data_IF_833427402054
#
_entry.id   IF_833427402054
#
_cell.length_a   1.000
_cell.length_b   1.000
_cell.length_c   1.000
_cell.angle_alpha   90.00
_cell.angle_beta   90.00
_cell.angle_gamma   90.00
#
_symmetry.space_group_name_H-M   'P 1'
#
loop_
_entity.id
_entity.type
_entity.pdbx_description
1 polymer ?
#
# COMPACT_ATOMS: atom_id res chain seq x y z
N UNK A 1 -86.18 39.01 0.13
CA UNK A 1 -85.75 38.25 1.85
C UNK A 1 -84.63 38.94 2.60
N UNK A 2 -85.07 39.60 3.36
CA UNK A 2 -84.22 40.21 4.33
C UNK A 2 -82.65 39.40 4.87
N UNK A 3 -81.41 39.57 4.65
CA UNK A 3 -80.57 39.05 5.15
C UNK A 3 -80.81 39.53 6.91
N UNK A 4 -81.35 38.30 7.72
CA UNK A 4 -80.97 38.87 8.55
C UNK A 4 -79.80 39.10 9.49
N UNK A 5 -79.66 39.35 11.23
CA UNK A 5 -78.50 39.50 11.66
C UNK A 5 -77.54 38.53 11.25
N UNK A 6 -76.34 38.16 11.48
CA UNK A 6 -75.02 37.71 11.40
C UNK A 6 -75.17 36.76 13.07
N UNK A 7 -75.16 35.38 12.79
CA UNK A 7 -74.85 35.00 13.84
C UNK A 7 -73.15 34.94 14.56
N UNK A 8 -73.49 35.29 15.82
CA UNK A 8 -72.06 34.97 17.06
C UNK A 8 -71.93 33.75 16.97
N UNK A 9 -70.31 33.38 16.39
CA UNK A 9 -70.07 32.31 16.74
C UNK A 9 -68.69 32.46 18.07
N UNK A 10 -68.90 31.07 19.03
CA UNK A 10 -68.13 31.66 20.30
C UNK A 10 -67.32 30.13 20.12
N UNK A 11 -65.92 29.74 20.35
CA UNK A 11 -65.53 28.65 20.80
C UNK A 11 -65.41 28.23 22.27
N UNK A 12 -65.45 27.60 22.67
CA UNK A 12 -65.59 26.92 24.03
C UNK A 12 -64.29 26.35 24.24
N UNK A 13 -63.34 26.85 25.16
CA UNK A 13 -61.93 26.65 24.89
C UNK A 13 -61.98 25.24 26.06
N UNK A 14 -62.48 25.09 26.91
CA UNK A 14 -62.98 23.71 28.20
C UNK A 14 -62.98 22.72 27.55
N UNK A 15 -64.10 22.98 26.61
CA UNK A 15 -65.21 21.51 25.69
C UNK A 15 -64.08 21.68 24.76
N UNK A 16 -63.60 22.56 24.22
CA UNK A 16 -62.92 22.15 22.31
C UNK A 16 -63.97 22.09 21.45
N UNK A 17 -65.12 22.88 21.80
CA UNK A 17 -66.33 22.99 20.77
C UNK A 17 -66.64 24.22 20.41
N UNK A 18 -67.09 24.76 19.21
CA UNK A 18 -67.78 25.77 18.97
C UNK A 18 -69.33 25.57 19.05
N UNK A 19 -70.09 26.84 19.10
CA UNK A 19 -71.17 27.13 19.40
C UNK A 19 -71.60 28.84 19.00
N UNK A 20 -72.95 28.58 18.12
CA UNK A 20 -73.44 29.98 17.50
C UNK A 20 -74.50 30.10 17.85
N UNK A 21 -74.89 31.64 18.27
CA UNK A 21 -76.11 32.01 18.94
C UNK A 21 -76.57 33.72 17.99
N UNK A 22 -78.06 33.91 17.93
CA UNK A 22 -78.72 34.44 17.20
C UNK A 22 -79.60 35.06 18.17
N UNK A 23 -79.74 36.38 19.11
CA UNK A 23 -81.17 36.52 19.77
C UNK A 23 -81.11 35.40 20.93
N UNK A 24 -82.24 35.10 20.64
CA UNK A 24 -82.76 33.57 21.63
C UNK A 24 -82.89 32.28 21.46
N UNK A 25 -81.77 32.26 19.86
CA UNK A 25 -81.73 31.15 19.47
C UNK A 25 -80.07 30.47 19.57
N UNK A 26 -80.14 29.61 19.65
CA UNK A 26 -78.39 28.22 20.43
C UNK A 26 -78.21 27.12 19.73
N UNK A 27 -77.28 27.18 18.81
CA UNK A 27 -76.68 25.85 18.32
C UNK A 27 -75.40 25.36 18.20
N UNK A 28 -75.45 23.97 19.34
CA UNK A 28 -73.73 23.90 19.56
C UNK A 28 -73.28 22.79 17.90
N UNK A 29 -72.36 22.98 17.84
CA UNK A 29 -71.94 21.73 16.43
C UNK A 29 -70.78 21.66 16.49
N UNK A 30 -70.24 20.80 15.22
CA UNK A 30 -69.01 20.42 14.92
C UNK A 30 -67.98 21.37 13.94
N UNK A 31 -66.83 21.53 14.13
CA UNK A 31 -66.25 22.29 12.76
C UNK A 31 -65.19 21.25 12.39
N UNK A 32 -63.88 22.06 11.12
CA UNK A 32 -63.09 21.11 11.26
C UNK A 32 -62.33 21.31 12.66
N UNK A 33 -61.97 22.14 13.18
CA UNK A 33 -61.15 22.51 14.51
C UNK A 33 -61.49 21.45 15.46
N UNK A 34 -62.91 21.22 15.79
CA UNK A 34 -62.97 20.53 17.17
C UNK A 34 -62.88 18.88 16.81
N UNK A 35 -63.27 18.79 15.29
CA UNK A 35 -63.38 17.41 14.76
C UNK A 35 -61.62 16.47 14.58
N UNK A 36 -60.58 17.28 13.91
CA UNK A 36 -59.46 17.17 14.35
C UNK A 36 -58.92 16.90 15.81
N UNK A 37 -59.46 18.03 16.91
CA UNK A 37 -59.18 17.04 17.95
C UNK A 37 -59.82 16.02 18.17
N UNK A 38 -61.18 15.63 18.24
CA UNK A 38 -61.46 14.55 18.32
C UNK A 38 -60.75 13.61 17.53
N UNK A 39 -60.16 13.50 16.44
CA UNK A 39 -59.46 12.52 15.85
C UNK A 39 -57.85 12.56 16.34
N UNK A 40 -57.64 13.20 17.09
CA UNK A 40 -56.40 13.17 17.96
C UNK A 40 -56.44 12.64 18.86
N UNK A 41 -57.47 12.98 20.08
CA UNK A 41 -58.07 12.36 21.07
C UNK A 41 -58.50 10.78 20.69
N UNK A 42 -58.76 10.48 19.69
CA UNK A 42 -58.78 8.76 19.26
C UNK A 42 -57.86 7.94 19.06
N UNK A 43 -56.61 8.69 18.29
CA UNK A 43 -55.48 8.59 18.39
C UNK A 43 -54.69 8.09 19.80
N UNK A 44 -55.05 8.90 20.27
CA UNK A 44 -53.72 9.08 21.84
C UNK A 44 -54.84 8.18 22.91
N UNK A 45 -56.14 7.52 22.31
CA UNK A 45 -56.39 6.55 23.46
C UNK A 45 -56.54 4.91 22.59
N UNK A 46 -55.95 5.23 21.43
CA UNK A 46 -55.80 3.78 20.27
C UNK A 46 -57.31 3.57 20.26
N UNK A 47 -57.93 4.66 20.18
CA UNK A 47 -59.61 4.12 19.81
C UNK A 47 -59.58 2.89 18.00
N UNK A 48 -60.78 2.25 18.13
CA UNK A 48 -60.70 1.73 16.78
C UNK A 48 -61.17 2.83 15.43
N UNK A 49 -61.17 3.69 15.71
CA UNK A 49 -61.56 4.76 14.58
C UNK A 49 -62.67 5.95 15.02
N UNK A 50 -62.98 7.09 14.60
CA UNK A 50 -64.11 7.89 14.25
C UNK A 50 -65.35 7.51 13.85
N UNK A 51 -66.47 7.35 14.80
CA UNK A 51 -67.88 7.35 13.63
C UNK A 51 -67.96 8.71 13.66
N UNK A 52 -68.86 8.97 12.01
CA UNK A 52 -69.82 10.10 12.50
C UNK A 52 -71.28 10.23 12.01
N UNK A 53 -72.11 10.67 12.69
CA UNK A 53 -73.33 11.09 12.24
C UNK A 53 -73.77 11.94 11.50
N UNK A 54 -74.09 12.10 10.37
CA UNK A 54 -74.04 11.69 9.17
C UNK A 54 -73.42 12.65 8.08
N UNK A 55 -72.94 11.20 6.54
CA UNK A 55 -72.77 12.18 5.76
C UNK A 55 -73.16 13.43 4.89
N UNK A 56 -74.41 13.25 5.15
CA UNK A 56 -75.45 14.10 3.83
C UNK A 56 -75.38 15.16 4.99
N UNK A 57 -74.96 15.54 5.95
CA UNK A 57 -75.68 16.29 7.24
C UNK A 57 -73.88 17.40 7.05
N UNK A 58 -72.58 16.69 6.33
CA UNK A 58 -71.72 17.85 6.31
C UNK A 58 -71.90 18.51 5.26
N UNK A 59 -71.37 19.59 4.49
CA UNK A 59 -71.34 20.30 3.35
C UNK A 59 -70.83 19.11 2.36
N UNK A 60 -72.15 18.68 1.80
CA UNK A 60 -71.81 18.12 0.70
C UNK A 60 -71.97 18.58 -0.54
N UNK A 61 -72.36 19.59 -0.42
CA UNK A 61 -72.32 20.81 -1.64
C UNK A 61 -71.16 21.91 -1.89
N UNK A 62 -70.43 21.90 -0.56
CA UNK A 62 -69.78 22.71 -0.82
C UNK A 62 -70.09 24.11 -0.90
N UNK A 63 -71.01 24.44 -0.23
CA UNK A 63 -72.29 26.31 0.13
C UNK A 63 -70.93 27.19 0.70
N UNK A 64 -70.78 26.02 2.01
CA UNK A 64 -70.00 27.30 2.68
C UNK A 64 -68.28 27.20 2.49
N UNK A 65 -67.64 26.30 1.61
CA UNK A 65 -66.41 26.46 1.46
C UNK A 65 -65.99 24.94 0.44
N UNK A 66 -64.77 24.49 1.41
CA UNK A 66 -64.48 23.16 0.35
C UNK A 66 -65.95 22.17 0.67
N UNK A 67 -66.02 20.72 0.20
CA UNK A 67 -66.87 19.71 -0.19
C UNK A 67 -66.38 18.90 0.90
N UNK A 68 -67.24 18.11 2.16
CA UNK A 68 -67.00 17.39 3.32
C UNK A 68 -66.12 17.97 4.34
N UNK A 69 -65.85 19.36 4.63
CA UNK A 69 -65.01 19.62 5.60
C UNK A 69 -64.57 18.98 6.63
N UNK A 70 -65.33 18.07 7.02
CA UNK A 70 -65.79 17.52 8.62
C UNK A 70 -65.07 16.41 8.35
N UNK A 71 -65.45 15.73 7.04
CA UNK A 71 -64.92 13.83 6.77
C UNK A 71 -63.33 14.09 6.39
N UNK A 72 -62.85 15.31 4.92
CA UNK A 72 -61.61 15.72 5.11
C UNK A 72 -60.68 16.02 5.95
N UNK A 73 -61.06 16.68 7.09
CA UNK A 73 -60.49 16.56 8.18
C UNK A 73 -60.25 15.15 8.78
N UNK A 74 -61.03 14.30 9.36
CA UNK A 74 -60.84 13.11 9.65
C UNK A 74 -60.00 12.69 8.99
N UNK A 75 -60.10 12.38 7.61
CA UNK A 75 -58.94 11.68 6.78
C UNK A 75 -57.48 11.85 6.79
N UNK A 76 -57.71 13.51 7.18
CA UNK A 76 -56.30 13.59 6.62
C UNK A 76 -55.72 13.80 7.90
N UNK A 77 -56.28 13.93 8.97
CA UNK A 77 -55.56 13.50 10.05
C UNK A 77 -55.56 12.10 10.42
N UNK A 78 -56.28 11.21 10.14
CA UNK A 78 -56.11 9.07 10.13
C UNK A 78 -54.79 9.14 9.40
N UNK A 79 -54.16 9.84 8.19
CA UNK A 79 -53.41 9.30 7.54
C UNK A 79 -52.19 9.83 7.74
N UNK A 80 -51.86 10.19 8.53
CA UNK A 80 -49.98 10.57 9.19
C UNK A 80 -49.69 9.34 9.91
N UNK A 81 -50.23 8.28 10.05
CA UNK A 81 -49.43 7.03 10.94
C UNK A 81 -49.25 6.20 9.47
N UNK A 82 -49.34 6.83 8.34
CA UNK A 82 -48.71 5.45 7.63
C UNK A 82 -47.70 5.98 6.78
N UNK A 83 -47.63 7.11 6.74
CA UNK A 83 -46.27 8.15 6.34
C UNK A 83 -44.87 8.31 7.12
N UNK A 84 -45.35 7.96 8.27
CA UNK A 84 -43.71 8.25 9.49
C UNK A 84 -43.71 6.67 9.63
N UNK A 85 -44.22 5.67 9.06
CA UNK A 85 -43.71 4.21 9.01
C UNK A 85 -42.74 3.87 8.35
N UNK A 86 -43.23 4.57 6.93
CA UNK A 86 -42.77 4.12 5.80
C UNK A 86 -41.01 5.51 6.04
N UNK A 87 -41.39 6.01 6.59
CA UNK A 87 -39.96 7.27 6.79
C UNK A 87 -39.05 6.37 7.98
N UNK A 88 -39.56 5.73 8.56
CA UNK A 88 -38.94 5.04 10.14
C UNK A 88 -38.05 3.71 9.09
N UNK A 89 -38.68 2.98 8.12
CA UNK A 89 -38.21 2.01 7.38
C UNK A 89 -37.17 2.49 6.08
N UNK A 90 -37.47 3.54 5.51
CA UNK A 90 -36.61 4.27 4.92
C UNK A 90 -35.01 4.57 5.43
N UNK A 91 -35.31 4.99 6.67
CA UNK A 91 -33.96 5.81 7.26
C UNK A 91 -33.17 4.26 8.15
N UNK A 92 -34.35 3.13 8.36
CA UNK A 92 -33.55 2.23 8.80
C UNK A 92 -33.00 1.26 8.18
N UNK A 93 -33.63 1.36 6.40
CA UNK A 93 -32.43 0.83 5.63
C UNK A 93 -31.21 1.83 5.00
N UNK A 94 -31.31 3.34 5.25
CA UNK A 94 -30.46 4.07 4.85
C UNK A 94 -29.44 4.05 6.07
N UNK A 95 -29.61 3.75 6.94
CA UNK A 95 -29.03 3.43 8.58
C UNK A 95 -28.26 2.40 8.66
N UNK A 96 -28.89 1.11 7.86
CA UNK A 96 -28.19 -0.18 7.79
C UNK A 96 -27.20 -0.07 6.89
N UNK A 97 -27.41 0.69 5.62
CA UNK A 97 -26.49 0.88 4.32
C UNK A 97 -25.60 1.61 4.53
N UNK A 98 -25.73 2.96 5.96
CA UNK A 98 -24.24 3.79 5.89
C UNK A 98 -23.82 2.99 7.26
N UNK A 99 -23.96 2.28 7.82
CA UNK A 99 -24.04 1.12 8.85
C UNK A 99 -22.36 -0.05 8.36
N UNK A 100 -23.28 -0.08 7.29
CA UNK A 100 -22.77 -1.27 6.17
C UNK A 100 -21.29 -0.62 5.45
N UNK A 101 -21.48 0.50 4.71
CA UNK A 101 -20.73 1.45 4.24
C UNK A 101 -19.66 1.67 5.22
N UNK A 102 -19.68 2.41 6.78
CA UNK A 102 -18.67 2.71 7.41
C UNK A 102 -18.06 1.07 8.26
N UNK A 103 -18.75 0.29 8.27
CA UNK A 103 -18.12 -0.84 8.23
C UNK A 103 -17.19 -0.97 7.50
N UNK A 104 -17.67 -0.95 5.85
CA UNK A 104 -16.74 -1.65 4.75
C UNK A 104 -15.62 -0.81 4.85
N UNK A 105 -15.30 0.91 4.92
CA UNK A 105 -14.75 1.74 5.22
C UNK A 105 -13.88 1.39 6.45
N UNK A 106 -14.29 0.97 7.47
CA UNK A 106 -13.49 0.55 8.97
C UNK A 106 -12.61 -0.17 8.45
N UNK A 107 -13.47 -1.19 7.66
CA UNK A 107 -12.46 -2.35 7.06
C UNK A 107 -11.65 -2.06 6.54
N UNK A 108 -11.47 -0.98 5.81
CA UNK A 108 -10.72 -1.05 4.67
C UNK A 108 -9.62 -0.30 5.08
N UNK A 109 -10.02 0.57 6.45
CA UNK A 109 -8.78 1.49 6.91
C UNK A 109 -7.87 0.77 8.06
N UNK A 110 -8.95 -1.02 8.82
CA UNK A 110 -7.74 -1.70 9.60
C UNK A 110 -7.56 -2.71 8.96
N UNK A 111 -7.55 -2.62 7.55
CA UNK A 111 -6.42 -3.51 6.55
C UNK A 111 -5.25 -2.78 6.52
N UNK A 112 -3.73 -3.03 7.44
CA UNK A 112 -2.89 -2.28 7.22
C UNK A 112 -2.46 -2.66 5.25
N UNK A 113 -2.25 -1.42 4.39
CA UNK A 113 -2.10 -1.84 3.57
C UNK A 113 -0.62 -2.34 3.36
N UNK A 114 0.32 -1.63 4.29
CA UNK A 114 1.58 -2.31 4.26
C UNK A 114 1.62 -3.13 5.63
N UNK A 115 1.70 -4.69 4.72
CA UNK A 115 1.58 -6.41 6.20
C UNK A 115 2.36 -7.04 5.26
N UNK A 116 2.99 -6.87 3.60
CA UNK A 116 4.51 -7.94 3.48
C UNK A 116 5.50 -7.11 3.33
N UNK A 117 6.59 -8.21 3.59
CA UNK A 117 7.74 -8.42 3.25
C UNK A 117 8.46 -9.18 2.21
N UNK A 118 8.89 -8.69 1.32
CA UNK A 118 9.84 -9.00 0.57
C UNK A 118 11.15 -9.56 0.52
N UNK A 119 11.43 -10.38 0.29
CA UNK A 119 13.26 -10.98 0.99
C UNK A 119 14.07 -11.33 -0.43
N UNK A 120 15.08 -10.82 -1.03
CA UNK A 120 15.87 -11.18 -1.88
C UNK A 120 16.83 -12.25 -1.23
N UNK A 121 17.38 -13.34 -1.71
CA UNK A 121 18.17 -14.05 -1.70
C UNK A 121 18.94 -14.40 -2.19
N UNK A 122 20.62 -13.55 -1.97
CA UNK A 122 21.60 -13.70 -2.96
C UNK A 122 22.47 -14.94 -2.94
N UNK A 123 21.97 -16.21 -4.39
CA UNK A 123 22.26 -17.73 -4.19
C UNK A 123 24.15 -17.79 -4.00
N UNK A 124 24.77 -16.77 -4.00
CA UNK A 124 26.13 -16.62 -4.37
C UNK A 124 26.59 -16.57 -3.06
N UNK A 125 25.75 -16.37 -2.05
CA UNK A 125 26.06 -16.20 -0.54
C UNK A 125 26.45 -17.10 0.03
N UNK A 126 26.58 -18.46 -0.30
CA UNK A 126 26.09 -19.77 -0.16
C UNK A 126 27.97 -20.24 -0.27
N UNK A 127 28.96 -18.97 -1.38
CA UNK A 127 30.52 -19.38 -1.33
C UNK A 127 30.94 -18.22 -0.40
N UNK A 128 30.45 -17.19 0.18
CA UNK A 128 31.06 -16.53 1.31
C UNK A 128 32.01 -17.24 2.24
N UNK A 129 33.14 -16.96 3.14
CA UNK A 129 34.17 -17.32 4.00
C UNK A 129 33.40 -17.16 5.42
N UNK A 130 33.50 -18.23 6.09
CA UNK A 130 33.22 -18.59 7.66
C UNK A 130 32.35 -18.00 7.75
N UNK A 131 31.50 -16.93 8.75
CA UNK A 131 30.44 -16.56 9.76
C UNK A 131 29.44 -15.79 8.45
N UNK A 132 30.24 -15.94 7.07
CA UNK A 132 29.54 -14.98 6.06
C UNK A 132 28.81 -16.44 5.27
N UNK A 133 29.15 -17.46 5.01
CA UNK A 133 28.38 -18.04 3.94
C UNK A 133 26.74 -18.24 4.90
N UNK A 134 26.36 -18.01 3.93
CA UNK A 134 24.41 -18.08 3.87
C UNK A 134 24.29 -19.03 3.00
N UNK A 135 23.14 -20.06 3.41
CA UNK A 135 22.58 -21.27 2.45
C UNK A 135 20.89 -21.19 2.70
N UNK A 136 20.30 -21.79 1.77
CA UNK A 136 18.92 -21.55 1.45
C UNK A 136 18.33 -21.96 3.45
N UNK A 137 18.97 -22.78 4.11
CA UNK A 137 19.05 -23.45 5.13
C UNK A 137 19.02 -22.40 6.49
N UNK A 138 19.82 -21.26 6.65
CA UNK A 138 19.82 -20.24 7.10
C UNK A 138 18.16 -19.63 7.00
N UNK A 139 17.52 -19.42 6.02
CA UNK A 139 16.34 -18.81 5.60
C UNK A 139 15.51 -19.28 6.94
N UNK A 140 15.05 -18.33 7.63
CA UNK A 140 13.54 -18.23 8.31
C UNK A 140 12.60 -17.74 7.42
N UNK A 141 11.83 -18.56 7.01
CA UNK A 141 10.94 -18.39 6.49
C UNK A 141 9.66 -17.39 6.36
N UNK A 142 9.71 -17.21 7.94
CA UNK A 142 8.71 -16.57 8.62
C UNK A 142 8.86 -15.33 9.18
N UNK A 143 10.00 -15.03 8.46
CA UNK A 143 9.69 -13.67 8.61
C UNK A 143 9.71 -12.95 7.46
N UNK A 144 9.33 -13.28 6.13
CA UNK A 144 9.12 -12.67 5.13
C UNK A 144 7.90 -13.75 4.56
N UNK A 145 7.31 -12.43 3.72
CA UNK A 145 5.92 -13.06 3.34
C UNK A 145 6.03 -13.69 1.65
N UNK A 146 6.96 -12.55 1.10
CA UNK A 146 7.76 -13.47 -0.14
C UNK A 146 8.97 -13.68 -0.11
N UNK A 147 9.73 -14.63 -0.62
CA UNK A 147 11.07 -14.77 -0.82
C UNK A 147 11.34 -15.46 -1.99
N UNK A 148 12.78 -14.34 -2.76
CA UNK A 148 12.70 -14.03 -4.03
C UNK A 148 14.56 -14.57 -4.10
N UNK A 149 14.69 -15.67 -5.11
CA UNK A 149 15.55 -16.12 -5.28
C UNK A 149 17.01 -15.24 -6.37
N UNK A 150 17.49 -14.73 -6.07
CA UNK A 150 18.41 -14.19 -7.34
C UNK A 150 19.50 -15.14 -7.41
N UNK A 151 19.97 -15.35 -8.48
CA UNK A 151 19.44 -15.32 -10.04
C UNK A 151 19.60 -15.96 -11.04
N UNK A 152 18.72 -16.14 -11.90
CA UNK A 152 18.95 -16.54 -13.17
C UNK A 152 19.61 -15.44 -14.32
N UNK A 153 19.85 -16.29 -15.16
CA UNK A 153 20.10 -14.87 -16.37
C UNK A 153 18.79 -15.25 -17.61
N UNK A 154 19.03 -14.35 -18.89
CA UNK A 154 18.59 -14.34 -20.06
C UNK A 154 19.41 -14.65 -21.30
N UNK A 155 18.98 -15.58 -22.09
CA UNK A 155 19.47 -15.57 -23.24
C UNK A 155 18.93 -14.84 -24.61
N UNK A 156 19.52 -14.30 -25.57
CA UNK A 156 19.06 -14.06 -26.72
C UNK A 156 17.71 -14.19 -27.25
N UNK A 157 18.02 -15.74 -27.55
CA UNK A 157 16.50 -16.59 -27.72
C UNK A 157 15.62 -16.37 -26.97
N UNK A 158 15.62 -15.60 -25.45
CA UNK A 158 14.23 -15.58 -24.60
C UNK A 158 14.38 -16.93 -23.92
N UNK A 159 15.67 -17.59 -23.83
CA UNK A 159 15.59 -18.40 -22.95
C UNK A 159 16.28 -18.52 -21.35
N UNK A 160 15.73 -18.86 -20.39
CA UNK A 160 16.59 -18.44 -19.15
C UNK A 160 17.79 -19.64 -18.83
N UNK A 161 18.37 -18.70 -18.43
CA UNK A 161 20.27 -19.47 -18.32
C UNK A 161 20.39 -19.80 -16.53
N UNK A 162 20.60 -21.03 -16.42
CA UNK A 162 20.56 -21.16 -14.60
C UNK A 162 22.18 -20.99 -14.73
N UNK A 163 22.25 -19.36 -13.94
CA UNK A 163 23.67 -19.16 -13.70
C UNK A 163 25.30 -20.28 -12.92
N UNK A 164 24.58 -20.57 -11.63
CA UNK A 164 25.32 -21.99 -11.17
C UNK A 164 24.71 -23.31 -11.33
N UNK A 165 24.51 -24.12 -12.32
CA UNK A 165 23.90 -25.57 -12.22
C UNK A 165 24.48 -26.17 -11.29
N UNK A 166 25.74 -26.37 -10.12
CA UNK A 166 25.94 -27.03 -9.65
C UNK A 166 25.55 -26.32 -8.38
N UNK A 167 25.04 -25.22 -7.57
CA UNK A 167 24.84 -24.79 -6.46
C UNK A 167 22.82 -25.28 -7.03
N UNK A 168 22.38 -24.95 -8.19
CA UNK A 168 20.79 -24.43 -8.01
C UNK A 168 20.12 -25.99 -8.50
N UNK A 169 20.98 -26.58 -9.32
CA UNK A 169 20.91 -27.94 -9.46
C UNK A 169 20.89 -29.33 -9.01
N UNK A 170 22.67 -29.09 -8.94
CA UNK A 170 23.07 -30.45 -8.49
C UNK A 170 22.94 -30.82 -6.84
N UNK A 171 22.85 -29.48 -6.14
CA UNK A 171 22.78 -29.45 -5.05
C UNK A 171 21.19 -29.11 -4.41
N UNK A 172 20.64 -28.76 -5.56
CA UNK A 172 19.19 -28.89 -5.91
C UNK A 172 18.91 -27.23 -5.00
N UNK A 173 19.45 -26.50 -5.16
CA UNK A 173 19.16 -25.01 -4.26
C UNK A 173 17.57 -24.38 -4.85
N UNK A 174 17.22 -24.61 -5.89
CA UNK A 174 16.19 -24.62 -6.42
C UNK A 174 15.07 -25.06 -5.72
N UNK A 175 15.04 -26.73 -5.38
CA UNK A 175 14.26 -27.71 -4.86
C UNK A 175 14.36 -27.33 -3.30
N UNK A 176 15.42 -26.48 -2.87
CA UNK A 176 15.52 -26.49 -1.22
C UNK A 176 14.87 -25.43 -0.70
N UNK A 177 14.99 -24.13 -1.34
CA UNK A 177 14.31 -23.07 -1.65
C UNK A 177 12.94 -23.09 -2.07
N UNK A 178 12.72 -23.86 -2.38
CA UNK A 178 10.58 -23.97 -2.47
C UNK A 178 10.45 -24.73 -1.66
N UNK A 179 11.18 -26.13 -0.89
CA UNK A 179 10.62 -26.74 0.18
C UNK A 179 10.42 -25.42 1.38
N UNK A 180 11.18 -24.35 1.35
CA UNK A 180 10.94 -23.63 2.96
C UNK A 180 9.45 -23.18 3.17
N UNK A 181 8.61 -23.57 1.57
CA UNK A 181 7.17 -23.45 1.62
C UNK A 181 6.06 -24.63 3.02
N UNK A 182 7.31 -25.78 3.27
CA UNK A 182 7.06 -26.81 4.26
C UNK A 182 7.06 -26.41 5.78
N UNK A 183 7.71 -25.23 6.31
CA UNK A 183 8.35 -24.50 7.27
C UNK A 183 7.44 -23.46 7.38
N UNK A 184 6.70 -22.69 6.60
CA UNK A 184 5.77 -21.60 6.41
C UNK A 184 5.18 -21.23 5.35
N UNK A 185 3.67 -22.12 5.32
CA UNK A 185 3.11 -22.71 3.81
C UNK A 185 2.44 -21.49 3.74
N UNK A 186 2.52 -20.05 4.15
CA UNK A 186 1.92 -19.07 3.39
C UNK A 186 2.75 -18.39 2.66
N UNK A 187 4.40 -18.45 3.13
CA UNK A 187 5.74 -18.25 2.12
C UNK A 187 5.46 -17.88 0.56
N UNK A 188 5.16 -16.88 -0.54
CA UNK A 188 5.67 -17.25 -1.47
C UNK A 188 6.64 -17.27 -1.81
N UNK A 189 7.29 -18.47 -2.80
CA UNK A 189 9.11 -18.11 -3.39
C UNK A 189 8.76 -17.87 -5.13
N UNK A 190 9.53 -16.85 -5.35
CA UNK A 190 9.99 -16.87 -6.68
C UNK A 190 11.15 -16.93 -6.92
N UNK A 191 11.18 -16.50 -8.25
CA UNK A 191 12.71 -16.21 -8.98
C UNK A 191 13.08 -14.92 -9.52
N UNK A 192 14.08 -14.86 -9.37
CA UNK A 192 14.24 -13.72 -10.28
C UNK A 192 15.07 -13.70 -11.07
N UNK A 193 15.60 -12.80 -12.23
CA UNK A 193 16.09 -12.77 -13.53
C UNK A 193 16.94 -11.47 -13.28
N UNK A 194 17.85 -11.22 -14.11
CA UNK A 194 18.95 -10.51 -13.94
C UNK A 194 19.67 -9.70 -12.80
N UNK A 195 19.32 -8.64 -12.64
CA UNK A 195 20.55 -7.94 -11.58
C UNK A 195 21.54 -7.52 -12.31
N UNK A 196 22.58 -6.27 -11.41
CA UNK A 196 23.45 -5.93 -12.08
C UNK A 196 24.53 -6.36 -12.68
N UNK A 197 24.82 -7.27 -12.57
CA UNK A 197 25.88 -8.42 -13.24
C UNK A 197 25.37 -9.31 -15.17
N UNK A 198 23.81 -9.01 -14.65
CA UNK A 198 23.17 -9.59 -16.52
C UNK A 198 23.50 -8.28 -17.04
N UNK A 199 23.61 -8.45 -18.37
CA UNK A 199 23.89 -7.46 -19.37
C UNK A 199 22.73 -6.76 -19.76
N UNK A 200 21.85 -5.18 -19.50
CA UNK A 200 20.81 -4.73 -19.94
C UNK A 200 20.79 -5.13 -21.36
N UNK A 201 21.68 -5.22 -22.29
CA UNK A 201 21.63 -5.27 -23.51
C UNK A 201 20.52 -6.55 -24.15
N UNK A 202 20.81 -7.25 -23.44
CA UNK A 202 20.17 -8.76 -23.64
C UNK A 202 18.87 -8.79 -23.13
N UNK A 203 18.34 -8.03 -22.14
CA UNK A 203 16.94 -7.67 -21.83
C UNK A 203 16.45 -6.84 -23.38
N UNK A 204 17.19 -5.72 -23.45
CA UNK A 204 16.68 -4.87 -24.54
C UNK A 204 16.13 -6.20 -26.01
N UNK A 205 17.28 -6.93 -26.39
CA UNK A 205 16.96 -7.67 -27.37
C UNK A 205 15.75 -8.39 -27.49
N UNK A 206 15.24 -9.35 -26.44
CA UNK A 206 14.88 -9.76 -26.08
C UNK A 206 13.35 -8.93 -26.26
N UNK A 207 12.75 -7.95 -25.40
CA UNK A 207 12.24 -7.00 -24.62
C UNK A 207 11.53 -6.67 -26.78
N UNK A 208 12.53 -6.10 -27.61
CA UNK A 208 12.43 -5.05 -29.00
C UNK A 208 11.37 -5.99 -29.89
N UNK A 209 10.65 -7.14 -29.46
CA UNK A 209 9.88 -7.94 -30.70
C UNK A 209 9.26 -9.10 -29.87
N UNK A 210 7.89 -8.92 -30.34
CA UNK A 210 6.72 -9.51 -30.14
C UNK A 210 6.79 -11.20 -29.71
N UNK A 211 7.93 -11.76 -30.88
CA UNK A 211 8.05 -13.01 -30.76
C UNK A 211 8.93 -13.30 -29.95
N UNK A 212 10.18 -12.69 -29.34
CA UNK A 212 11.30 -13.10 -28.65
C UNK A 212 10.28 -12.52 -26.74
N UNK A 213 9.82 -11.30 -27.44
CA UNK A 213 8.96 -11.51 -25.76
C UNK A 213 7.79 -12.74 -25.41
N UNK A 214 7.29 -13.07 -26.38
CA UNK A 214 6.40 -14.68 -25.93
C UNK A 214 7.14 -15.58 -25.70
N UNK A 215 8.66 -15.75 -26.41
CA UNK A 215 9.78 -16.92 -26.33
C UNK A 215 9.73 -16.73 -24.53
N UNK A 216 10.03 -15.83 -24.08
CA UNK A 216 10.69 -15.67 -23.00
C UNK A 216 9.69 -15.87 -21.85
N UNK A 217 7.91 -14.98 -22.24
CA UNK A 217 7.53 -15.27 -21.46
C UNK A 217 6.92 -16.53 -21.29
N UNK A 218 6.81 -17.39 -22.05
CA UNK A 218 6.72 -19.01 -21.96
C UNK A 218 7.62 -19.72 -21.53
N UNK A 219 8.92 -19.43 -21.64
CA UNK A 219 9.65 -20.31 -21.10
C UNK A 219 9.98 -19.64 -19.73
N UNK A 220 9.71 -18.45 -19.28
CA UNK A 220 9.70 -18.26 -17.46
C UNK A 220 8.74 -19.14 -17.18
N UNK A 221 7.22 -18.94 -17.74
CA UNK A 221 6.52 -19.68 -17.14
C UNK A 221 6.54 -21.35 -16.75
N UNK A 222 7.37 -22.08 -18.06
CA UNK A 222 7.74 -23.47 -17.96
C UNK A 222 8.48 -23.50 -16.85
N UNK A 223 9.72 -22.36 -16.69
CA UNK A 223 10.94 -22.51 -15.77
C UNK A 223 10.37 -22.73 -14.72
N UNK A 224 8.88 -21.43 -14.19
CA UNK A 224 8.46 -21.73 -12.68
C UNK A 224 7.63 -22.97 -12.11
N UNK A 225 7.01 -23.36 -13.12
CA UNK A 225 6.45 -24.24 -13.31
C UNK A 225 7.06 -25.87 -12.94
N UNK A 226 8.24 -26.02 -13.71
CA UNK A 226 9.01 -27.18 -13.66
C UNK A 226 9.73 -27.31 -12.18
N UNK A 227 10.37 -25.89 -11.34
CA UNK A 227 10.83 -25.70 -10.37
C UNK A 227 10.30 -25.17 -9.06
N UNK A 228 8.93 -25.23 -9.16
CA UNK A 228 7.71 -25.12 -8.31
C UNK A 228 7.74 -23.83 -7.86
N UNK A 229 7.94 -22.86 -8.34
CA UNK A 229 7.82 -21.33 -8.13
C UNK A 229 6.81 -20.76 -8.01
N UNK A 230 6.10 -19.98 -6.99
CA UNK A 230 4.71 -19.12 -6.80
C UNK A 230 4.59 -18.11 -7.88
N UNK A 231 5.93 -17.90 -9.11
CA UNK A 231 5.70 -15.93 -9.74
C UNK A 231 7.56 -16.31 -10.25
N UNK A 232 7.61 -15.16 -10.61
CA UNK A 232 9.07 -14.54 -11.59
C UNK A 232 8.89 -13.02 -11.32
N UNK A 233 10.31 -12.75 -10.66
CA UNK A 233 10.59 -11.39 -10.88
C UNK A 233 11.24 -10.64 -11.56
N UNK A 234 10.91 -9.69 -12.39
CA UNK A 234 12.28 -8.67 -13.67
C UNK A 234 12.97 -7.64 -12.84
N UNK A 235 14.41 -8.28 -12.76
CA UNK A 235 15.44 -7.04 -12.38
C UNK A 235 16.18 -6.77 -13.75
N UNK A 236 15.15 -6.14 -14.32
CA UNK A 236 16.24 -5.19 -15.53
C UNK A 236 16.62 -4.15 -15.36
N UNK A 237 18.22 -3.94 -15.10
CA UNK A 237 19.13 -2.45 -14.80
C UNK A 237 19.61 -2.29 -15.47
N UNK A 238 19.63 -1.11 -16.44
CA UNK A 238 17.85 -0.91 -16.38
C UNK A 238 17.38 -0.56 -17.86
N UNK A 239 16.01 -0.30 -17.87
CA UNK A 239 15.20 -0.36 -19.49
C UNK A 239 15.84 1.43 -20.37
N UNK A 240 16.86 1.16 -21.31
CA UNK A 240 17.13 2.72 -21.85
C UNK A 240 18.57 2.87 -21.25
N UNK A 241 19.27 2.60 -20.22
CA UNK A 241 20.72 2.40 -19.44
C UNK A 241 21.64 1.54 -19.76
N UNK A 242 22.37 1.65 -19.70
CA UNK A 242 24.05 0.35 -19.77
C UNK A 242 23.70 0.00 -21.00
N UNK A 243 23.64 0.48 -22.07
CA UNK A 243 23.63 -0.50 -23.44
C UNK A 243 21.99 -0.24 -24.06
N UNK A 244 21.51 -0.41 -23.28
CA UNK A 244 20.24 0.02 -24.00
C UNK A 244 19.59 1.07 -24.68
N UNK A 245 18.21 1.14 -25.29
CA UNK A 245 17.97 2.04 -26.29
C UNK A 245 16.96 2.95 -25.83
N UNK A 246 16.52 4.10 -26.71
CA UNK A 246 15.26 5.44 -25.54
C UNK A 246 13.63 4.40 -26.02
N UNK A 247 13.99 2.94 -26.98
CA UNK A 247 12.64 2.61 -27.15
C UNK A 247 12.24 1.32 -25.96
N UNK A 248 13.22 1.39 -24.96
CA UNK A 248 13.40 0.31 -24.28
C UNK A 248 11.83 0.38 -22.71
N UNK A 249 11.73 1.66 -22.73
CA UNK A 249 10.94 1.87 -21.75
C UNK A 249 9.33 1.19 -21.95
N UNK A 250 9.24 1.70 -23.44
CA UNK A 250 8.02 0.95 -23.69
C UNK A 250 7.87 -0.33 -24.29
N UNK A 251 8.94 -0.91 -24.31
CA UNK A 251 9.28 -2.69 -24.60
C UNK A 251 9.07 -3.25 -23.41
N UNK A 252 9.81 -2.69 -22.28
CA UNK A 252 9.11 -3.23 -21.02
C UNK A 252 8.09 -2.90 -20.35
N UNK A 253 7.12 -2.44 -20.78
CA UNK A 253 5.94 -2.36 -20.74
C UNK A 253 4.95 -3.11 -21.59
N UNK A 254 5.49 -3.32 -22.43
CA UNK A 254 4.71 -4.63 -23.24
C UNK A 254 5.03 -5.70 -22.86
N UNK A 255 6.74 -5.88 -22.45
CA UNK A 255 6.78 -6.99 -21.90
C UNK A 255 6.40 -7.27 -20.57
N UNK A 256 5.69 -6.45 -19.82
CA UNK A 256 5.33 -6.58 -18.30
C UNK A 256 3.66 -7.41 -18.77
N UNK A 257 3.31 -6.25 -19.88
CA UNK A 257 1.91 -6.62 -20.21
C UNK A 257 1.96 -8.23 -20.61
N UNK A 258 2.17 -8.51 -21.52
CA UNK A 258 2.53 -10.35 -21.63
C UNK A 258 2.74 -11.09 -21.18
N UNK A 259 3.26 -10.65 -19.76
CA UNK A 259 3.87 -11.57 -18.54
C UNK A 259 2.79 -11.61 -17.68
N UNK A 260 1.95 -10.23 -17.68
CA UNK A 260 0.79 -10.69 -16.40
C UNK A 260 -0.36 -11.22 -17.32
N UNK A 261 -0.56 -11.04 -18.54
CA UNK A 261 -1.61 -11.62 -19.29
C UNK A 261 -1.61 -13.46 -19.30
N UNK A 262 -0.33 -13.55 -19.18
CA UNK A 262 -0.29 -14.84 -18.84
C UNK A 262 -0.31 -15.60 -17.59
N UNK A 263 0.38 -15.00 -16.90
CA UNK A 263 1.01 -15.58 -15.28
C UNK A 263 -0.65 -15.79 -14.48
N UNK A 264 -1.19 -14.44 -15.11
CA UNK A 264 -2.40 -14.48 -14.26
C UNK A 264 -3.28 -15.57 -14.39
N UNK A 265 -3.47 -16.75 -15.62
CA UNK A 265 -4.38 -17.53 -16.31
C UNK A 265 -3.79 -18.98 -15.16
N UNK A 266 -2.27 -18.93 -14.27
CA UNK A 266 -2.04 -20.03 -14.00
C UNK A 266 -2.19 -19.95 -11.91
N UNK A 267 -2.20 -18.64 -12.06
CA UNK A 267 -2.43 -17.71 -10.60
C UNK A 267 -0.97 -17.85 -10.08
N UNK A 268 0.13 -17.29 -11.26
CA UNK A 268 1.09 -16.81 -10.82
C UNK A 268 1.68 -15.62 -10.61
N UNK A 269 2.03 -15.33 -9.95
CA UNK A 269 2.45 -14.07 -9.60
C UNK A 269 3.63 -13.00 -10.11
N UNK A 270 3.71 -12.04 -10.88
CA UNK A 270 5.01 -11.17 -11.54
C UNK A 270 5.33 -9.96 -11.01
N UNK A 271 6.41 -9.37 -10.65
CA UNK A 271 7.24 -9.08 -9.86
C UNK A 271 7.85 -7.68 -10.64
N UNK A 272 8.56 -6.64 -10.16
CA UNK A 272 9.92 -6.30 -10.51
C UNK A 272 10.63 -5.75 -9.65
N UNK A 273 11.83 -5.51 -9.37
CA UNK A 273 12.77 -4.83 -8.95
C UNK A 273 13.39 -3.75 -9.80
N UNK A 274 13.17 -2.19 -9.71
CA UNK A 274 12.73 -1.49 -10.37
C UNK A 274 13.80 0.35 -9.71
N UNK A 275 14.43 0.75 -10.76
CA UNK A 275 15.19 1.97 -10.11
C UNK A 275 14.36 3.05 -9.11
N UNK A 276 15.05 4.12 -7.84
CA UNK A 276 14.11 4.57 -7.54
C UNK A 276 14.29 6.25 -7.76
N UNK A 277 14.92 6.84 -8.51
CA UNK A 277 15.06 8.31 -8.95
C UNK A 277 14.06 8.81 -9.77
N UNK A 278 14.14 9.95 -9.70
CA UNK A 278 12.74 10.62 -11.20
C UNK A 278 13.05 10.56 -12.03
N UNK A 279 14.47 10.55 -12.16
CA UNK A 279 15.64 10.79 -13.83
C UNK A 279 15.06 9.43 -13.96
N UNK A 280 15.32 8.30 -13.49
CA UNK A 280 15.51 7.03 -14.06
C UNK A 280 14.19 6.47 -14.50
N UNK A 281 13.19 6.87 -13.59
CA UNK A 281 11.83 6.81 -13.46
C UNK A 281 11.59 7.60 -15.41
N UNK A 282 11.61 8.52 -15.27
CA UNK A 282 11.32 9.43 -16.93
C UNK A 282 11.89 8.73 -17.73
N UNK A 283 12.97 8.10 -17.23
CA UNK A 283 14.23 7.47 -19.07
C UNK A 283 13.64 5.63 -19.20
N UNK A 284 13.15 5.50 -17.62
CA UNK A 284 13.00 3.82 -18.07
C UNK A 284 11.55 3.10 -18.03
N UNK A 285 10.44 3.89 -17.15
CA UNK A 285 9.34 3.34 -16.77
C UNK A 285 8.19 4.34 -17.86
N UNK A 286 7.31 3.34 -17.72
CA UNK A 286 5.35 3.60 -17.93
C UNK A 286 4.54 3.17 -16.56
N UNK A 287 5.49 4.03 -15.51
CA UNK A 287 4.55 3.56 -14.72
C UNK A 287 3.22 3.18 -14.24
N UNK A 288 2.16 3.38 -14.86
CA UNK A 288 1.04 3.25 -14.68
C UNK A 288 0.85 2.13 -15.72
N UNK A 289 1.50 1.56 -16.31
CA UNK A 289 1.24 0.58 -17.07
C UNK A 289 2.05 -0.92 -15.76
N UNK A 290 2.97 -0.60 -15.01
CA UNK A 290 4.02 -1.22 -14.58
C UNK A 290 2.99 -1.44 -13.34
N UNK A 291 2.62 -0.48 -12.67
CA UNK A 291 1.32 -0.51 -11.08
C UNK A 291 0.24 -1.43 -11.68
N UNK A 292 -0.41 -1.28 -12.98
CA UNK A 292 -1.38 -1.85 -13.16
C UNK A 292 -1.06 -3.37 -13.34
N UNK A 293 0.09 -3.84 -13.78
CA UNK A 293 0.40 -4.92 -14.38
C UNK A 293 1.27 -6.45 -13.69
N UNK A 294 2.02 -5.63 -12.79
CA UNK A 294 2.37 -6.14 -11.82
C UNK A 294 2.13 -6.32 -10.75
N UNK A 295 2.01 -7.28 -10.05
CA UNK A 295 1.53 -8.04 -8.68
C UNK A 295 1.92 -7.22 -7.78
N UNK A 296 3.33 -6.63 -7.34
CA UNK A 296 4.12 -5.37 -6.65
C UNK A 296 5.45 -4.56 -7.37
N UNK A 297 5.70 -3.84 -6.67
CA UNK A 297 7.03 -3.51 -7.71
C UNK A 297 7.66 -2.90 -6.63
N UNK A 298 9.13 -4.08 -6.56
CA UNK A 298 9.78 -3.86 -5.38
C UNK A 298 11.15 -2.23 -6.00
N UNK A 299 10.99 -1.21 -5.15
CA UNK A 299 11.38 0.08 -5.40
C UNK A 299 12.57 0.05 -4.81
N UNK A 300 13.74 0.12 -5.26
CA UNK A 300 15.11 0.08 -5.00
C UNK A 300 15.48 1.58 -4.35
N UNK A 301 15.41 1.24 -2.91
CA UNK A 301 15.14 3.66 -2.81
C UNK A 301 16.19 2.97 -1.36
N UNK A 302 17.67 2.23 -1.94
CA UNK A 302 18.60 2.43 -1.33
C UNK A 302 19.67 2.82 -2.63
N UNK A 303 20.93 2.91 -2.66
CA UNK A 303 22.16 3.16 -3.67
C UNK A 303 22.25 4.48 -4.04
N UNK A 304 21.61 5.49 -3.28
CA UNK A 304 21.34 6.72 -3.53
C UNK A 304 22.86 7.70 -3.51
N UNK A 305 23.45 7.02 -2.55
CA UNK A 305 25.27 7.15 -2.31
C UNK A 305 26.14 6.55 -2.30
N UNK A 306 27.59 6.54 -2.93
CA UNK A 306 27.97 5.65 -2.77
C UNK A 306 29.87 6.02 -3.50
N UNK A 307 30.77 5.08 -3.42
CA UNK A 307 31.84 4.98 -3.68
C UNK A 307 32.25 5.78 -5.15
N UNK A 308 31.31 5.57 -5.60
CA UNK A 308 31.23 6.50 -6.65
C UNK A 308 31.69 7.83 -6.87
N UNK A 309 30.73 8.38 -5.45
CA UNK A 309 31.19 10.21 -5.62
C UNK A 309 32.60 10.83 -4.79
N UNK A 310 32.93 11.77 -4.70
CA UNK A 310 34.02 12.28 -4.06
C UNK A 310 33.75 12.73 -2.47
N UNK A 311 32.60 12.67 -2.01
CA UNK A 311 31.76 12.38 -0.39
C UNK A 311 31.72 11.81 -0.20
N UNK A 312 31.56 11.62 1.18
CA UNK A 312 30.67 10.50 1.83
C UNK A 312 29.34 10.79 1.84
N UNK A 313 28.04 10.03 1.63
CA UNK A 313 26.76 10.02 1.61
C UNK A 313 26.52 8.69 2.13
N UNK A 314 25.01 9.01 3.05
CA UNK A 314 24.45 8.08 3.36
C UNK A 314 23.75 7.12 2.29
N UNK A 315 24.03 6.05 2.27
CA UNK A 315 22.85 5.08 0.63
C UNK A 315 21.40 5.14 0.63
N UNK A 316 21.03 5.17 2.05
CA UNK A 316 19.62 5.13 1.81
C UNK A 316 19.07 6.58 2.99
N UNK A 317 19.07 7.46 2.94
CA UNK A 317 18.69 8.49 3.65
C UNK A 317 17.10 8.65 3.38
N UNK A 318 16.73 8.65 4.71
CA UNK A 318 14.87 8.52 4.38
C UNK A 318 14.72 10.04 3.84
N UNK A 319 15.24 11.14 4.30
CA UNK A 319 14.35 12.95 3.96
C UNK A 319 15.90 13.11 3.10
N UNK A 320 16.27 14.12 2.58
CA UNK A 320 17.53 15.06 2.30
C UNK A 320 18.06 15.79 3.10
N UNK A 321 19.02 16.34 3.54
CA UNK A 321 19.74 16.81 4.44
C UNK A 321 19.89 18.51 3.71
N UNK A 322 19.88 19.68 4.78
CA UNK A 322 19.36 21.05 4.84
C UNK A 322 20.64 21.42 4.01
N UNK A 323 21.54 20.92 3.41
CA UNK A 323 23.09 21.45 2.11
C UNK A 323 22.82 20.81 1.09
N UNK A 324 21.97 19.42 0.86
CA UNK A 324 21.32 19.35 -0.69
C UNK A 324 20.28 20.08 -1.26
N UNK A 325 20.55 20.83 -2.24
CA UNK A 325 19.95 21.99 -2.53
C UNK A 325 19.88 22.16 -4.03
N UNK A 326 19.92 21.61 -4.99
CA UNK A 326 19.97 21.44 -6.45
C UNK A 326 18.76 20.19 -6.05
N UNK A 327 17.82 20.25 -7.95
CA UNK A 327 17.01 19.15 -8.07
C UNK A 327 17.53 17.99 -7.89
N UNK A 328 18.74 17.71 -8.04
CA UNK A 328 19.62 16.56 -8.09
C UNK A 328 19.88 15.82 -7.11
N UNK A 329 20.10 16.41 -6.16
CA UNK A 329 20.59 16.34 -4.47
C UNK A 329 19.71 15.85 -3.99
N UNK A 330 17.63 16.86 -4.20
CA UNK A 330 16.80 16.26 -3.82
C UNK A 330 16.29 15.90 -3.97
N UNK A 331 16.20 14.80 -4.69
CA UNK A 331 15.56 13.30 -5.29
C UNK A 331 16.65 12.16 -4.93
N UNK A 332 17.48 12.51 -4.08
CA UNK A 332 18.83 11.48 -3.73
C UNK A 332 18.36 11.20 -1.90
N UNK A 333 16.91 10.69 -1.77
CA UNK A 333 16.36 10.38 -0.95
C UNK A 333 15.31 9.31 -0.96
N UNK A 334 14.60 8.81 0.30
CA UNK A 334 13.79 7.62 -0.06
C UNK A 334 12.17 8.38 0.09
N UNK A 335 11.74 9.56 0.55
CA UNK A 335 11.01 10.58 0.46
C UNK A 335 10.51 10.55 -0.75
N UNK A 336 11.70 11.29 -1.37
CA UNK A 336 11.22 12.17 -3.24
C UNK A 336 11.17 10.91 -3.63
N UNK A 337 12.15 9.51 -3.80
CA UNK A 337 11.83 8.23 -4.50
C UNK A 337 10.35 8.06 -4.47
N UNK A 338 9.80 7.33 -3.49
CA UNK A 338 8.65 7.38 -3.05
C UNK A 338 7.64 7.73 -3.86
N UNK A 339 8.06 9.18 -3.72
CA UNK A 339 7.02 10.18 -4.47
C UNK A 339 7.29 10.49 -5.73
N UNK A 340 7.83 10.29 -6.35
CA UNK A 340 8.15 9.95 -7.29
C UNK A 340 7.50 9.23 -8.21
N UNK A 341 7.38 7.98 -7.36
CA UNK A 341 6.59 6.83 -8.03
C UNK A 341 5.65 6.80 -7.92
N UNK A 342 4.97 7.68 -6.74
CA UNK A 342 3.27 7.93 -7.20
C UNK A 342 2.50 9.00 -7.81
N UNK A 343 3.48 10.07 -7.95
CA UNK A 343 3.55 11.10 -8.60
C UNK A 343 3.41 10.57 -10.24
N UNK A 344 4.14 9.91 -10.92
CA UNK A 344 4.29 9.21 -12.01
C UNK A 344 2.76 8.20 -12.27
N UNK A 345 2.49 7.88 -11.39
CA UNK A 345 0.86 7.41 -11.21
C UNK A 345 0.85 5.72 -11.11
N UNK A 346 1.78 5.60 -9.81
CA UNK A 346 1.86 4.13 -9.53
C UNK A 346 0.89 4.62 -8.00
N UNK A 347 -0.29 3.34 -8.14
CA UNK A 347 -0.60 3.07 -6.97
C UNK A 347 -0.22 2.48 -5.79
N UNK A 348 -0.22 3.38 -4.02
CA UNK A 348 0.57 3.39 -3.37
C UNK A 348 0.62 2.01 -2.88
N UNK A 349 -0.60 0.68 -3.03
CA UNK A 349 -0.97 -0.41 -2.29
C UNK A 349 0.63 -1.63 -3.50
N UNK A 350 0.88 -0.85 -4.34
CA UNK A 350 1.48 -1.87 -5.58
C UNK A 350 2.93 -1.72 -4.78
N UNK A 351 3.17 -0.49 -4.62
CA UNK A 351 5.04 -0.17 -4.41
C UNK A 351 4.94 -0.84 -2.96
N UNK A 352 6.56 -1.08 -2.91
CA UNK A 352 7.19 -1.82 -1.47
C UNK A 352 8.44 -1.26 -1.81
N UNK A 353 8.79 -0.51 -0.61
CA UNK A 353 10.10 0.45 -0.16
C UNK A 353 10.79 -0.02 -0.06
N UNK A 354 12.58 0.00 -0.38
CA UNK A 354 13.64 -1.16 -0.56
C UNK A 354 14.58 -0.65 0.73
N UNK A 355 15.16 -1.58 1.64
CA UNK A 355 16.11 -1.18 2.44
C UNK A 355 16.75 -2.38 2.33
N UNK A 356 18.12 -1.72 2.30
CA UNK A 356 19.50 -2.94 2.24
C UNK A 356 19.99 -3.19 3.41
N UNK A 357 20.19 -4.39 3.63
CA UNK A 357 21.01 -4.95 4.87
C UNK A 357 22.39 -4.95 4.65
N UNK A 358 23.18 -3.92 4.13
CA UNK A 358 24.52 -3.70 4.01
C UNK A 358 24.36 -2.31 3.65
N UNK A 359 25.38 -1.52 3.82
CA UNK A 359 25.78 -0.50 4.02
C UNK A 359 26.96 0.23 2.84
N UNK A 360 26.98 1.37 2.50
CA UNK A 360 28.45 2.03 1.33
C UNK A 360 29.35 2.67 2.35
N UNK A 361 30.75 2.17 2.21
CA UNK A 361 31.53 2.57 2.83
C UNK A 361 33.23 3.27 1.95
N UNK A 362 33.24 4.47 2.67
CA UNK A 362 34.28 5.18 2.05
C UNK A 362 35.83 5.03 3.23
N UNK A 363 37.00 5.57 2.09
CA UNK A 363 37.88 6.03 2.67
C UNK A 363 37.95 7.68 2.86
N UNK A 364 38.24 8.05 3.50
CA UNK A 364 38.13 9.74 4.24
C UNK A 364 39.77 9.99 4.08
N UNK A 365 39.56 11.50 3.09
CA UNK A 365 40.60 11.70 2.49
C UNK A 365 41.80 12.31 4.04
N UNK A 366 40.68 13.18 4.98
CA UNK A 366 40.97 13.34 6.12
C UNK A 366 40.15 12.67 7.59
N UNK A 367 40.90 11.76 7.98
CA UNK A 367 39.85 10.64 8.99
C UNK A 367 39.60 11.86 10.17
N UNK A 368 40.18 13.26 10.29
CA UNK A 368 39.76 14.37 11.61
C UNK A 368 37.84 14.90 10.90
N UNK A 369 38.28 14.64 9.32
CA UNK A 369 37.19 15.23 9.07
C UNK A 369 35.94 14.01 8.47
N UNK A 370 34.91 13.37 9.54
CA UNK A 370 34.24 12.02 9.57
C UNK A 370 32.44 12.61 9.21
N UNK A 371 32.35 13.51 8.80
CA UNK A 371 31.03 14.08 8.82
C UNK A 371 30.50 13.86 7.18
N UNK A 372 28.99 13.70 7.50
CA UNK A 372 28.29 13.46 5.92
C UNK A 372 28.75 14.55 5.47
N UNK A 373 29.18 14.15 4.08
CA UNK A 373 29.63 14.80 2.81
C UNK A 373 31.22 15.54 3.02
N UNK A 374 31.71 14.48 4.35
CA UNK A 374 33.39 14.73 4.13
C UNK A 374 33.88 14.48 2.92
N UNK A 375 35.04 14.90 2.32
CA UNK A 375 35.68 14.32 1.18
C UNK A 375 36.18 12.98 1.37
N UNK A 376 35.83 12.26 0.67
CA UNK A 376 36.25 10.64 0.39
C UNK A 376 36.85 10.17 -0.96
N UNK A 377 37.51 10.19 -1.08
CA UNK A 377 38.23 9.89 -2.85
C UNK A 377 38.08 8.03 -3.67
N UNK A 378 38.20 7.13 -1.98
CA UNK A 378 38.54 6.05 -2.16
C UNK A 378 37.49 5.10 -1.78
N UNK A 379 37.12 3.79 -2.27
CA UNK A 379 36.13 3.30 -1.75
C UNK A 379 36.72 2.33 0.23
N UNK A 380 35.78 2.44 0.66
CA UNK A 380 35.90 2.18 1.77
C UNK A 380 37.10 0.17 1.80
N UNK A 381 37.60 0.16 2.54
CA UNK A 381 38.17 -1.41 2.86
C UNK A 381 37.50 -2.51 2.11
N UNK A 382 37.39 -3.54 1.51
CA UNK A 382 36.51 -4.92 1.84
C UNK A 382 36.17 -5.82 3.55
N UNK A 383 35.29 -6.05 3.28
CA UNK A 383 34.79 -6.82 4.88
C UNK A 383 35.37 -8.06 4.43
N UNK A 384 35.33 -8.89 5.37
CA UNK A 384 35.86 -10.16 5.84
C UNK A 384 35.06 -11.18 4.63
N UNK A 385 33.94 -11.18 4.14
CA UNK A 385 33.04 -11.44 3.85
C UNK A 385 32.22 -11.15 2.77
N UNK A 386 32.01 -10.69 2.62
CA UNK A 386 31.59 -9.91 1.10
C UNK A 386 32.69 -9.62 0.23
N UNK A 387 33.88 -9.19 0.57
CA UNK A 387 35.27 -8.82 0.27
C UNK A 387 34.81 -7.85 -1.12
N UNK A 388 33.90 -7.03 -0.86
CA UNK A 388 33.61 -5.38 -2.11
C UNK A 388 34.18 -4.55 -1.26
N UNK A 389 34.69 -3.80 -1.87
CA UNK A 389 35.60 -2.41 -1.55
C UNK A 389 34.29 -1.54 -2.00
N UNK A 390 33.81 -0.82 -0.69
CA UNK A 390 32.97 0.22 -0.75
C UNK A 390 31.66 -0.53 -0.10
N UNK A 391 31.81 -1.40 -0.17
CA UNK A 391 30.33 -2.48 0.37
C UNK A 391 30.74 -3.45 1.48
N UNK A 392 29.58 -3.24 2.79
CA UNK A 392 30.02 -3.66 3.93
C UNK A 392 28.69 -4.30 4.29
N UNK A 393 28.21 -5.78 4.49
CA UNK A 393 27.42 -6.23 5.04
C UNK A 393 26.78 -5.79 6.48
N UNK A 394 25.55 -5.68 6.93
CA UNK A 394 25.41 -5.44 8.45
C UNK A 394 26.00 -6.51 9.21
N UNK A 395 26.14 -7.46 9.00
CA UNK A 395 26.64 -8.86 9.34
C UNK A 395 28.57 -8.08 9.90
N UNK A 396 28.58 -7.54 8.87
CA UNK A 396 30.51 -7.00 9.13
C UNK A 396 30.21 -5.89 9.65
N UNK A 397 29.36 -5.28 9.63
CA UNK A 397 29.65 -3.65 10.06
C UNK A 397 29.31 -3.92 12.05
N UNK A 398 28.51 -4.58 12.11
CA UNK A 398 27.95 -5.06 13.40
C UNK A 398 29.40 -5.77 14.35
N UNK A 399 29.51 -6.57 13.71
CA UNK A 399 31.01 -7.42 14.18
C UNK A 399 32.54 -6.51 14.15
N UNK A 400 32.41 -5.82 13.07
CA UNK A 400 33.40 -4.64 13.36
C UNK A 400 33.21 -3.76 14.32
N UNK A 401 32.25 -3.12 14.73
CA UNK A 401 31.91 -2.51 15.90
C UNK A 401 32.16 -3.15 17.52
N UNK A 402 31.48 -4.59 17.59
CA UNK A 402 32.38 -5.35 18.80
C UNK A 402 33.54 -5.09 19.10
N UNK A 403 34.26 -5.61 17.66
CA UNK A 403 35.37 -5.66 18.23
C UNK A 403 36.20 -4.97 18.04
N UNK A 404 36.25 -3.73 17.66
CA UNK A 404 36.86 -2.42 17.41
C UNK A 404 36.05 -1.24 18.13
N UNK A 405 36.72 -0.02 18.56
CA UNK A 405 35.83 1.23 18.91
C UNK A 405 35.44 2.05 17.56
N UNK A 406 34.14 1.66 17.01
CA UNK A 406 34.02 2.50 15.69
C UNK A 406 32.98 3.82 16.74
N UNK A 407 32.60 4.47 16.04
CA UNK A 407 32.01 5.62 16.54
C UNK A 407 30.80 5.57 15.77
N UNK A 408 29.68 5.89 16.40
CA UNK A 408 28.25 5.81 15.70
C UNK A 408 27.99 7.10 15.76
N UNK A 409 27.40 7.63 14.69
CA UNK A 409 26.31 9.18 14.91
C UNK A 409 25.23 8.78 14.02
N UNK A 410 23.89 9.51 15.12
CA UNK A 410 23.22 9.53 14.06
C UNK A 410 22.81 10.88 13.45
N UNK A 411 22.43 10.57 12.47
CA UNK A 411 21.90 12.10 11.76
C UNK A 411 20.70 12.16 11.38
N UNK A 412 20.32 13.29 12.05
CA UNK A 412 18.76 13.21 12.52
C UNK A 412 17.99 14.30 11.23
N UNK A 413 18.87 14.51 10.39
CA UNK A 413 18.01 15.41 8.97
C UNK A 413 17.52 14.40 8.12
N UNK A 414 18.39 13.48 7.79
CA UNK A 414 18.01 12.59 6.90
C UNK A 414 17.91 10.89 7.64
N UNK A 415 17.22 11.11 9.19
CA UNK A 415 16.84 9.82 9.91
C UNK A 415 18.11 8.26 9.73
N UNK A 416 19.00 8.89 9.71
CA UNK A 416 20.44 7.59 9.12
C UNK A 416 21.30 7.63 10.48
N UNK A 417 22.29 6.58 10.54
CA UNK A 417 23.29 6.36 11.34
C UNK A 417 24.06 6.09 10.10
N UNK A 418 25.56 6.83 11.01
CA UNK A 418 26.95 6.22 10.21
C UNK A 418 27.38 6.12 11.17
N UNK A 419 28.41 4.84 11.03
CA UNK A 419 30.29 4.95 11.70
C UNK A 419 31.42 5.22 11.20
N UNK A 420 32.12 5.67 11.50
CA UNK A 420 33.40 5.64 11.41
C UNK A 420 34.90 5.64 12.74
N UNK A 421 35.73 5.10 11.60
CA UNK A 421 37.25 4.90 12.71
C UNK A 421 38.14 4.97 11.35
N UNK A 422 39.47 5.74 12.42
CA UNK A 422 40.57 6.35 11.66
C UNK A 422 39.69 6.89 10.68
N UNK A 423 40.15 6.43 9.35
CA UNK A 423 39.54 7.06 7.63
C UNK A 423 38.73 6.08 7.20
N UNK A 424 38.13 5.09 8.03
CA UNK A 424 36.70 4.60 7.54
C UNK A 424 35.80 4.79 7.94
N UNK A 425 34.80 4.86 6.80
CA UNK A 425 33.54 5.81 7.23
C UNK A 425 32.62 4.48 6.63
N UNK A 426 31.24 4.08 6.75
CA UNK A 426 30.25 3.42 6.64
C UNK A 426 28.94 4.14 7.17
N UNK A 427 28.05 4.33 5.80
CA UNK A 427 26.68 4.75 6.17
C UNK A 427 25.67 3.69 5.84
N UNK A 428 24.48 3.12 7.10
CA UNK A 428 24.18 1.99 6.98
C UNK A 428 23.16 1.76 7.55
N UNK A 429 22.21 0.91 7.62
CA UNK A 429 20.80 0.75 8.27
C UNK A 429 20.79 0.05 10.01
N UNK A 430 20.21 0.67 10.66
CA UNK A 430 20.18 0.02 11.98
C UNK A 430 18.71 -0.29 12.08
N UNK A 431 17.93 -0.98 13.11
CA UNK A 431 16.76 -0.90 13.62
C UNK A 431 15.56 0.39 14.10
N UNK A 432 16.31 1.16 14.54
CA UNK A 432 16.13 2.74 14.43
C UNK A 432 15.57 3.01 13.20
N UNK A 433 16.62 3.47 12.32
CA UNK A 433 16.15 3.91 10.93
C UNK A 433 15.08 3.05 10.03
N UNK A 434 15.22 1.36 9.84
CA UNK A 434 14.65 0.77 9.31
C UNK A 434 12.94 0.90 10.07
N UNK A 435 12.52 1.19 11.42
CA UNK A 435 11.52 1.41 11.94
C UNK A 435 11.09 2.19 11.55
N UNK A 436 11.21 3.63 10.98
CA UNK A 436 11.46 5.04 10.60
C UNK A 436 11.05 4.76 8.97
N UNK A 437 11.62 4.15 8.26
CA UNK A 437 11.30 3.81 7.17
C UNK A 437 9.91 2.71 7.24
N UNK A 438 9.90 1.95 7.64
CA UNK A 438 8.56 1.17 8.12
C UNK A 438 7.76 2.41 7.96
N UNK A 439 7.76 2.84 8.98
CA UNK A 439 6.42 3.97 9.36
C UNK A 439 6.23 5.13 8.43
N UNK A 440 7.00 5.14 7.72
CA UNK A 440 6.89 5.94 6.35
C UNK A 440 6.23 5.45 5.13
N UNK A 441 6.75 4.22 4.90
CA UNK A 441 5.84 3.46 4.30
C UNK A 441 4.48 3.20 4.62
N UNK A 442 4.01 3.29 6.25
CA UNK A 442 2.41 2.71 6.19
C UNK A 442 1.46 4.48 6.06
N UNK A 443 2.41 5.15 6.11
CA UNK A 443 2.21 6.44 6.30
C UNK A 443 1.62 6.75 4.88
N UNK A 444 2.73 6.30 4.06
CA UNK A 444 1.70 6.52 2.63
C UNK A 444 0.92 5.33 2.08
N UNK A 445 0.44 3.93 3.20
CA UNK A 445 -0.28 3.30 2.83
C UNK A 445 0.33 2.22 1.34
N UNK A 446 1.77 2.19 1.38
CA UNK A 446 2.52 1.20 0.37
C UNK A 446 1.76 -0.27 0.51
N UNK A 447 2.27 -1.26 0.28
CA UNK A 447 2.16 -2.10 -0.03
C UNK A 447 2.78 -3.38 0.65
N UNK A 448 3.99 -2.90 1.34
CA UNK A 448 4.89 -3.17 1.72
C UNK A 448 6.83 -2.93 2.32
N UNK A 449 7.17 -4.08 2.06
CA UNK A 449 8.72 -3.53 2.53
C UNK A 449 9.39 -4.64 1.71
N UNK A 450 10.83 -4.36 1.02
CA UNK A 450 11.65 -4.78 0.30
C UNK A 450 12.70 -4.94 1.24
N UNK A 451 13.37 -6.00 0.87
CA UNK A 451 14.83 -6.12 1.84
C UNK A 451 15.89 -7.30 0.85
N UNK A 452 16.76 -5.98 0.41
CA UNK A 452 18.25 -6.46 -0.49
C UNK A 452 19.31 -6.64 0.43
N UNK A 453 19.97 -7.76 1.17
CA UNK A 453 19.23 -8.77 0.94
C UNK A 453 19.61 -9.77 2.52
N UNK A 454 18.89 -10.59 2.57
CA UNK A 454 18.43 -11.22 3.90
C UNK A 454 20.16 -12.34 4.06
N UNK A 455 20.70 -12.39 2.94
CA UNK A 455 22.11 -12.61 3.23
C UNK A 455 23.39 -11.84 4.32
N UNK A 456 22.75 -11.17 4.44
CA UNK A 456 23.97 -9.39 4.80
C UNK A 456 23.12 -9.15 6.17
N UNK A 457 22.06 -9.23 6.34
CA UNK A 457 21.85 -9.26 7.99
C UNK A 457 22.65 -10.49 8.81
N UNK A 458 22.33 -9.71 10.06
CA UNK A 458 22.68 -10.89 11.37
C UNK A 458 22.36 -12.41 11.38
N UNK A 459 21.87 -13.10 10.35
CA UNK A 459 21.32 -14.25 10.30
C UNK A 459 22.20 -14.99 10.96
N UNK A 460 23.87 -14.87 11.85
CA UNK A 460 24.17 -15.75 12.79
C UNK A 460 23.95 -15.22 14.20
N UNK A 461 23.51 -14.25 14.29
CA UNK A 461 23.22 -13.64 15.80
C UNK A 461 24.41 -13.66 16.37
N UNK A 462 25.93 -13.37 15.68
CA UNK A 462 26.74 -12.55 16.17
C UNK A 462 26.47 -11.34 17.24
N UNK A 463 26.19 -10.73 16.79
CA UNK A 463 25.85 -9.17 17.32
C UNK A 463 24.65 -9.03 18.37
N UNK A 464 23.65 -9.74 18.11
CA UNK A 464 22.67 -10.32 19.19
C UNK A 464 21.65 -11.34 18.28
N UNK A 465 20.18 -10.37 18.01
CA UNK A 465 19.31 -11.53 17.84
C UNK A 465 19.74 -12.14 16.12
N UNK A 466 19.58 -13.08 15.86
CA UNK A 466 19.33 -13.56 14.47
C UNK A 466 18.03 -12.24 13.95
N UNK A 467 18.91 -11.71 12.53
CA UNK A 467 17.91 -10.87 11.72
C UNK A 467 17.46 -10.00 12.57
N UNK A 468 18.60 -8.99 12.99
CA UNK A 468 17.63 -7.89 13.44
C UNK A 468 17.11 -6.98 12.62
N UNK A 469 17.56 -6.41 11.36
CA UNK A 469 16.96 -5.50 10.27
C UNK A 469 15.15 -6.35 10.08
N UNK A 470 15.34 -7.29 9.74
CA UNK A 470 14.04 -8.34 9.03
C UNK A 470 13.22 -8.07 10.43
N UNK A 471 13.89 -8.01 11.38
CA UNK A 471 12.96 -8.39 12.52
C UNK A 471 12.01 -7.09 13.15
N UNK A 472 13.21 -5.86 12.73
CA UNK A 472 12.73 -4.46 12.99
C UNK A 472 11.58 -3.92 12.24
N UNK A 473 11.84 -4.63 10.63
CA UNK A 473 10.68 -4.11 9.72
C UNK A 473 9.23 -5.02 10.32
N UNK A 474 9.23 -6.17 10.79
CA UNK A 474 8.20 -7.09 11.51
C UNK A 474 7.42 -6.96 12.84
N UNK A 475 8.19 -6.13 13.59
CA UNK A 475 7.81 -5.91 14.73
C UNK A 475 7.24 -3.94 14.54
N UNK A 476 7.26 -3.60 13.73
CA UNK A 476 6.88 -2.00 12.95
C UNK A 476 5.55 -2.16 12.03
N UNK A 477 5.22 -3.41 11.29
CA UNK A 477 4.06 -3.36 10.69
C UNK A 477 2.47 -3.79 10.53
#
# INVERSE_FOLDING_TARGET
MQMGAPWTVVWNDPQKVPYAYQGNQWVGYDNPLSVALKVNYAKEKRLGGVMIWSVETDDFRGICGARYPILATINANLQTLVDNQKLILSLMKMWHQLTALVLLTILAFASSATDKVVCYYGSWAAYRPGNGRFEVEDIDPTLCTHLIYAFVGLNPNGSIRIIDPNLDINKGGFKRFNALKSRNPKVKTLISIGGWNEKSEVFAEVASTSHLRTAFVNNALNFVKTHGFDGFDLDWEYPGERGGSSCDWSNFSLLVKEFKQVFKQHGLLITAAVGATASLIRSSYEVPILSANLDFINVMTYDLHGEWEKVTGHHSPLHAAPHETTPSQLELNIEACIDAWIKNGAAPEKLFLGVASFGHSFTLDNAANNRLGAPASQPGLPGPYTKQAGTLGYNEVCEMQMHEPWNVTWFDPQRVPYAYRANQWVGYDTKISIALKVYHAQSLRLGGMMVWSIDTDDFRGICGPKYPLITAINENL
#
